data_IF_123565094274
#
_entry.id   IF_123565094274
#
_cell.length_a   1.000
_cell.length_b   1.000
_cell.length_c   1.000
_cell.angle_alpha   90.00
_cell.angle_beta   90.00
_cell.angle_gamma   90.00
#
_symmetry.space_group_name_H-M   'P 1'
#
loop_
_entity.id
_entity.type
_entity.pdbx_description
1 polymer ?
#
# COMPACT_ATOMS: atom_id res chain seq x y z
N UNK A 1 -23.21 -5.96 -13.64
CA UNK A 1 -21.62 -5.76 -14.49
C UNK A 1 -20.66 -5.62 -13.89
N UNK A 2 -20.08 -6.42 -13.60
CA UNK A 2 -18.14 -6.30 -12.83
C UNK A 2 -17.39 -4.98 -14.05
N UNK A 3 -17.52 -3.74 -13.26
CA UNK A 3 -16.69 -2.59 -14.07
C UNK A 3 -15.04 -3.53 -13.99
N UNK A 4 -14.84 -3.50 -15.58
CA UNK A 4 -13.77 -3.77 -15.97
C UNK A 4 -12.09 -3.59 -15.99
N UNK A 5 -11.82 -3.65 -14.33
CA UNK A 5 -10.15 -3.09 -14.11
C UNK A 5 -9.87 -4.90 -14.02
N UNK A 6 -9.02 -5.17 -15.13
CA UNK A 6 -8.71 -6.69 -15.52
C UNK A 6 -8.12 -7.53 -14.29
N UNK A 7 -8.86 -8.39 -13.41
CA UNK A 7 -8.92 -9.15 -12.36
C UNK A 7 -7.64 -10.08 -13.07
N UNK A 8 -6.83 -10.22 -13.23
CA UNK A 8 -5.78 -11.39 -13.58
C UNK A 8 -4.39 -11.47 -12.99
N UNK A 9 -3.99 -10.23 -12.29
CA UNK A 9 -2.69 -10.28 -11.77
C UNK A 9 -2.53 -9.29 -10.52
N UNK A 10 -3.18 -9.11 -9.40
CA UNK A 10 -3.06 -8.53 -8.08
C UNK A 10 -1.86 -9.08 -7.45
N UNK A 11 -0.57 -8.16 -7.47
CA UNK A 11 0.69 -8.19 -6.45
C UNK A 11 0.27 -8.23 -5.16
N UNK A 12 0.53 -8.57 -3.97
CA UNK A 12 0.22 -7.64 -2.85
C UNK A 12 1.96 -7.52 -2.54
N UNK A 13 2.24 -5.94 -2.69
CA UNK A 13 3.73 -5.36 -2.10
C UNK A 13 3.50 -5.12 -0.76
N UNK A 14 4.48 -5.64 -0.05
CA UNK A 14 4.46 -5.70 1.25
C UNK A 14 5.91 -4.98 1.85
N UNK A 15 6.26 -4.53 3.37
CA UNK A 15 7.69 -4.33 3.77
C UNK A 15 8.24 -5.43 4.01
N UNK A 16 9.32 -6.35 3.80
CA UNK A 16 9.90 -7.25 4.74
C UNK A 16 9.86 -7.12 6.47
N UNK A 17 8.87 -6.79 7.20
CA UNK A 17 8.71 -6.87 8.52
C UNK A 17 8.60 -8.56 8.97
N UNK A 18 8.97 -9.36 10.22
CA UNK A 18 8.88 -10.21 10.70
C UNK A 18 8.07 -10.82 10.77
N UNK A 19 6.98 -9.99 11.24
CA UNK A 19 5.48 -10.63 12.02
C UNK A 19 4.42 -11.35 10.59
N UNK A 20 4.93 -10.75 9.55
CA UNK A 20 4.56 -11.05 7.85
C UNK A 20 4.77 -12.04 7.47
N UNK A 21 6.14 -12.61 7.99
CA UNK A 21 7.00 -13.98 7.65
C UNK A 21 6.01 -14.98 8.59
N UNK A 22 5.51 -14.78 9.97
CA UNK A 22 4.34 -15.61 10.03
C UNK A 22 3.41 -16.16 9.94
N UNK A 23 3.67 -17.74 10.22
CA UNK A 23 3.35 -18.78 9.06
C UNK A 23 1.62 -18.51 8.87
N UNK A 24 0.95 -18.00 10.25
CA UNK A 24 -0.41 -17.92 10.19
C UNK A 24 -0.86 -16.68 9.06
N UNK A 25 -0.12 -15.59 8.84
CA UNK A 25 -0.24 -14.63 7.92
C UNK A 25 0.10 -15.43 6.45
N UNK A 26 1.21 -16.00 6.26
CA UNK A 26 1.46 -16.69 4.74
C UNK A 26 0.26 -18.16 4.62
N UNK A 27 -0.35 -18.70 5.56
CA UNK A 27 -1.66 -19.33 5.55
C UNK A 27 -2.69 -18.16 5.01
N UNK A 28 -2.80 -17.41 5.65
CA UNK A 28 -4.33 -16.27 5.23
C UNK A 28 -3.64 -16.02 3.42
N UNK A 29 -2.82 -15.80 3.63
CA UNK A 29 -2.36 -15.49 2.20
C UNK A 29 -2.68 -16.26 0.89
N UNK A 30 -1.67 -17.37 1.39
CA UNK A 30 -2.09 -18.42 0.60
C UNK A 30 -3.64 -18.93 0.15
N UNK A 31 -3.94 -19.23 1.19
CA UNK A 31 -5.55 -19.17 1.58
C UNK A 31 -6.87 -18.57 0.30
N UNK A 32 -6.14 -17.50 0.43
CA UNK A 32 -7.14 -15.63 -0.15
C UNK A 32 -6.09 -15.86 -2.13
N UNK A 33 -5.54 -16.63 -1.94
CA UNK A 33 -4.68 -16.90 -3.22
C UNK A 33 -4.18 -15.65 -3.68
N UNK A 34 -3.22 -14.77 -2.56
CA UNK A 34 -2.50 -13.24 -2.82
C UNK A 34 -1.45 -13.70 -3.52
N UNK A 35 -1.08 -12.92 -4.81
CA UNK A 35 0.71 -13.32 -5.15
C UNK A 35 1.38 -12.19 -4.51
N UNK A 36 2.53 -12.77 -3.50
CA UNK A 36 3.24 -11.83 -2.81
C UNK A 36 4.53 -10.87 -3.55
N UNK A 37 4.79 -10.03 -3.76
CA UNK A 37 6.13 -10.09 -4.59
C UNK A 37 6.95 -9.34 -3.15
N UNK A 38 8.57 -9.88 -3.84
CA UNK A 38 9.49 -10.29 -2.48
C UNK A 38 9.67 -9.08 -2.44
N UNK A 39 10.16 -8.26 -1.46
CA UNK A 39 10.92 -7.02 -1.04
C UNK A 39 12.33 -7.08 -0.78
N UNK A 40 13.54 -6.54 -1.23
CA UNK A 40 14.82 -6.39 -0.89
C UNK A 40 14.60 -6.01 0.63
N UNK A 41 15.43 -6.65 1.59
CA UNK A 41 15.80 -6.54 3.22
C UNK A 41 16.03 -4.61 2.93
N UNK A 42 15.55 -3.78 3.77
CA UNK A 42 16.34 -2.50 4.28
C UNK A 42 16.44 -1.78 2.86
N UNK A 43 15.20 -1.86 1.75
CA UNK A 43 14.95 -0.84 0.80
C UNK A 43 14.05 -0.02 0.79
N UNK A 44 13.84 1.04 1.69
CA UNK A 44 12.61 1.90 1.72
C UNK A 44 12.19 2.65 0.57
N UNK A 45 13.30 3.15 -0.24
CA UNK A 45 12.88 3.65 -1.60
C UNK A 45 12.24 2.74 -2.72
N UNK A 46 12.26 1.44 -2.60
CA UNK A 46 11.73 0.79 -3.28
C UNK A 46 10.26 0.39 -2.86
N UNK A 47 9.84 0.97 -2.06
CA UNK A 47 8.40 0.77 -1.32
C UNK A 47 7.55 1.70 -1.60
N UNK A 48 6.40 1.76 -2.81
CA UNK A 48 5.80 2.88 -2.84
C UNK A 48 4.76 3.48 -1.61
N UNK A 49 4.63 2.58 -0.73
CA UNK A 49 3.74 3.28 0.46
C UNK A 49 4.73 3.87 1.20
N UNK A 50 6.53 3.90 1.12
CA UNK A 50 7.15 4.86 2.46
C UNK A 50 7.21 6.14 1.79
N UNK A 51 7.03 6.40 0.16
CA UNK A 51 7.13 7.65 -0.44
C UNK A 51 6.01 8.44 -0.34
N UNK A 52 4.82 7.38 0.11
CA UNK A 52 3.58 7.89 0.20
C UNK A 52 3.47 8.49 1.44
N UNK A 53 3.70 7.62 2.43
CA UNK A 53 3.84 7.94 4.09
C UNK A 53 4.75 9.16 4.02
N UNK A 54 5.92 9.43 3.87
CA UNK A 54 6.85 10.68 3.51
C UNK A 54 6.25 12.28 3.18
N UNK A 55 5.37 11.79 1.80
CA UNK A 55 4.42 13.13 1.71
C UNK A 55 3.47 13.39 2.51
N UNK A 56 2.44 12.39 3.27
CA UNK A 56 1.33 12.82 4.16
C UNK A 56 2.50 13.51 5.03
N UNK A 57 3.55 12.83 6.16
CA UNK A 57 3.90 13.26 6.62
C UNK A 57 4.13 15.22 6.44
N UNK A 58 4.64 15.39 5.20
CA UNK A 58 5.08 17.05 4.83
C UNK A 58 3.74 17.26 4.96
N UNK A 59 2.46 17.12 4.23
CA UNK A 59 1.26 17.71 4.51
C UNK A 59 1.01 17.83 6.29
N UNK A 60 1.19 16.80 6.72
CA UNK A 60 0.62 16.95 8.37
C UNK A 60 1.55 18.02 9.37
N UNK A 61 2.88 18.39 8.60
CA UNK A 61 3.84 18.91 9.19
C UNK A 61 3.28 20.73 10.01
N UNK A 62 3.10 20.78 10.81
CA UNK A 62 3.03 21.98 11.25
C UNK A 62 1.89 22.29 12.13
N UNK A 63 0.65 20.82 11.75
CA UNK A 63 -0.18 20.66 12.30
C UNK A 63 0.13 19.91 13.85
N UNK A 64 -0.51 20.91 14.63
CA UNK A 64 -0.86 20.35 16.26
C UNK A 64 -1.95 19.87 16.24
N UNK A 65 -1.78 18.33 16.46
CA UNK A 65 -3.20 17.60 16.65
C UNK A 65 -3.09 16.77 17.62
N UNK A 66 -4.00 17.43 19.17
CA UNK A 66 -3.48 16.82 20.65
C UNK A 66 -4.80 15.86 20.48
N UNK A 67 -5.82 15.23 19.79
CA UNK A 67 -6.42 14.36 19.53
C UNK A 67 -6.08 13.30 18.48
N UNK A 68 -6.31 11.97 18.84
CA UNK A 68 -6.18 10.80 17.41
C UNK A 68 -7.36 10.72 16.69
N UNK A 69 -8.59 11.41 16.59
CA UNK A 69 -9.57 11.71 15.87
C UNK A 69 -9.49 12.69 15.18
N UNK A 70 -8.78 13.46 15.70
CA UNK A 70 -8.53 15.15 14.87
C UNK A 70 -7.41 14.15 13.43
N UNK A 71 -6.26 13.54 13.87
CA UNK A 71 -5.48 13.17 13.32
C UNK A 71 -6.00 12.42 12.18
N UNK A 72 -6.86 11.25 12.47
CA UNK A 72 -7.74 10.51 11.51
C UNK A 72 -8.18 11.83 10.29
N UNK A 73 -9.44 11.90 10.81
CA UNK A 73 -10.13 12.84 9.81
C UNK A 73 -9.04 13.82 8.93
N UNK A 74 -8.14 14.53 9.52
CA UNK A 74 -7.25 15.09 8.23
C UNK A 74 -6.52 14.60 7.56
N UNK A 75 -5.89 13.16 8.12
CA UNK A 75 -5.77 11.79 7.21
C UNK A 75 -6.62 11.78 6.05
N UNK A 76 -7.58 11.36 6.78
CA UNK A 76 -8.81 10.92 5.70
C UNK A 76 -8.74 12.18 4.12
N UNK A 77 -8.97 13.40 4.95
CA UNK A 77 -9.57 14.44 3.79
C UNK A 77 -8.05 14.39 3.04
N UNK A 78 -7.33 14.72 3.29
CA UNK A 78 -5.60 14.81 2.53
C UNK A 78 -5.73 13.59 1.65
N UNK A 79 -6.04 12.38 1.25
CA UNK A 79 -6.32 11.30 0.92
C UNK A 79 -6.89 11.14 0.07
N UNK A 80 -8.25 12.21 0.05
CA UNK A 80 -9.30 12.39 -0.80
C UNK A 80 -8.75 13.72 -1.43
N UNK A 81 -8.81 14.54 -0.92
CA UNK A 81 -8.52 15.96 -1.90
C UNK A 81 -7.71 15.95 -2.64
N UNK A 82 -5.92 15.48 -2.38
CA UNK A 82 -4.94 15.64 -3.12
C UNK A 82 -4.93 14.43 -4.41
N UNK A 83 -5.88 13.98 -4.74
CA UNK A 83 -6.46 12.64 -5.73
C UNK A 83 -5.55 11.65 -5.51
N UNK A 84 -5.07 11.04 -4.47
CA UNK A 84 -3.80 10.19 -4.26
C UNK A 84 -4.61 8.97 -3.59
N UNK A 85 -6.15 9.11 -4.21
CA UNK A 85 -7.27 7.86 -4.53
C UNK A 85 -6.98 7.26 -5.65
N UNK A 86 -5.85 8.22 -6.64
CA UNK A 86 -5.19 7.19 -7.59
C UNK A 86 -4.19 6.20 -7.82
N UNK A 87 -3.34 6.67 -6.34
CA UNK A 87 -2.39 5.63 -5.53
C UNK A 87 -2.94 4.39 -5.06
N UNK A 88 -4.41 4.15 -4.60
CA UNK A 88 -4.83 3.33 -3.85
C UNK A 88 -5.12 2.20 -4.99
N UNK A 89 -5.44 2.33 -5.68
CA UNK A 89 -5.59 1.14 -6.91
C UNK A 89 -4.10 0.73 -7.17
N UNK A 90 -2.63 1.70 -6.87
CA UNK A 90 -1.36 2.03 -7.30
C UNK A 90 -1.10 1.42 -6.78
N UNK A 91 -0.96 0.32 -5.52
CA UNK A 91 0.03 -0.89 -4.95
C UNK A 91 -0.12 -1.93 -5.60
N UNK A 92 -0.76 -2.15 -6.56
CA UNK A 92 -0.76 -3.25 -8.00
C UNK A 92 -0.14 -2.81 -8.42
N UNK A 93 0.87 -3.66 -8.29
CA UNK A 93 1.66 -3.59 -9.19
C UNK A 93 1.72 -4.75 -10.29
N UNK A 94 0.77 -4.07 -11.67
CA UNK A 94 0.75 -4.72 -12.76
C UNK A 94 1.84 -4.80 -13.70
N UNK A 95 2.48 -6.69 -12.85
CA UNK A 95 3.18 -6.99 -13.69
C UNK A 95 3.11 -7.41 -15.32
N UNK A 96 3.72 -6.74 -16.21
CA UNK A 96 3.79 -6.78 -17.71
C UNK A 96 4.35 -8.27 -17.61
N UNK A 97 3.66 -9.06 -17.90
CA UNK A 97 4.19 -10.15 -18.64
C UNK A 97 5.15 -10.34 -20.42
N UNK A 98 6.42 -10.21 -19.80
CA UNK A 98 7.16 -10.36 -20.84
C UNK A 98 7.77 -11.93 -21.29
N UNK A 99 6.68 -12.72 -22.43
CA UNK A 99 6.49 -14.26 -23.02
C UNK A 99 7.42 -13.21 -23.60
N UNK A 100 8.36 -14.30 -24.14
CA UNK A 100 9.83 -14.75 -25.00
C UNK A 100 9.74 -13.80 -26.30
#
# INVERSE_FOLDING_TARGET
MPSSLGSENMLLHHKNAPFLGFFLIQKYLIKNSFTVLAQCPYSPDQFPAENYSEKLKGLLKGHRLQLAQKVKELTLELITVEGLTQILPAVIVTGRNNSI
#
